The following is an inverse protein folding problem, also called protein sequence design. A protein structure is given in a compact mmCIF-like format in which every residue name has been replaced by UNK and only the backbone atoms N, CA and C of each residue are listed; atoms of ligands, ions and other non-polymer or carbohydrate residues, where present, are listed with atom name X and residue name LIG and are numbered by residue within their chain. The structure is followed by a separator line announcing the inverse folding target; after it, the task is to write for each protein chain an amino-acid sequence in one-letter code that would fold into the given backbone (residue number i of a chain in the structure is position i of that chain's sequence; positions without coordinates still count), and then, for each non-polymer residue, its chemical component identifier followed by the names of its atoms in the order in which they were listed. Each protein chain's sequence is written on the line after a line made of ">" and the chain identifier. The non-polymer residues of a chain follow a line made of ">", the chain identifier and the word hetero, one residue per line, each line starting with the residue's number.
data_IF_468642931055
#
_entry.id   IF_468642931055
#
_cell.length_a   1.000
_cell.length_b   1.000
_cell.length_c   1.000
_cell.angle_alpha   90.00
_cell.angle_beta   90.00
_cell.angle_gamma   90.00
#
_symmetry.space_group_name_H-M   'P 1'
#
loop_
_entity.id
_entity.type
_entity.pdbx_description
1 polymer ?
#
# COMPACT_ATOMS: atom_id res chain seq x y z
N UNK A 1 0.86 29.07 -9.30
CA UNK A 1 -0.22 28.66 -8.98
C UNK A 1 -0.01 26.86 -8.76
N UNK A 2 0.20 26.11 -7.72
CA UNK A 2 0.34 24.80 -7.97
C UNK A 2 -1.42 23.61 -8.37
N UNK A 3 -1.71 23.59 -9.09
CA UNK A 3 -2.66 22.52 -9.44
C UNK A 3 -3.00 21.77 -8.75
N UNK A 4 -4.34 21.75 -7.76
CA UNK A 4 -4.55 20.70 -6.85
C UNK A 4 -4.75 19.04 -7.68
N UNK A 5 -5.22 18.15 -6.55
CA UNK A 5 -5.48 16.61 -7.48
C UNK A 5 -6.84 16.70 -8.13
N UNK A 6 -7.54 17.61 -7.58
CA UNK A 6 -9.00 17.97 -7.98
C UNK A 6 -8.99 18.81 -9.18
N UNK A 7 -8.25 19.57 -9.43
CA UNK A 7 -7.96 20.47 -10.67
C UNK A 7 -7.28 19.47 -12.01
N UNK A 8 -6.07 18.45 -11.45
CA UNK A 8 -5.84 17.76 -12.39
C UNK A 8 -6.62 16.39 -12.77
N UNK A 9 -7.84 15.94 -11.57
CA UNK A 9 -8.66 14.94 -11.72
C UNK A 9 -9.87 15.62 -12.87
N UNK A 10 -10.06 16.65 -12.97
CA UNK A 10 -11.12 17.43 -13.84
C UNK A 10 -10.76 17.59 -15.11
N UNK A 11 -9.83 17.90 -15.28
CA UNK A 11 -8.86 18.03 -16.61
C UNK A 11 -8.35 16.42 -17.06
N UNK A 12 -7.96 15.32 -16.29
CA UNK A 12 -8.21 13.63 -17.40
C UNK A 12 -9.47 13.13 -17.33
N UNK A 13 -10.66 13.97 -16.80
CA UNK A 13 -12.22 13.51 -16.68
C UNK A 13 -12.97 14.10 -17.98
N UNK A 14 -12.74 15.56 -17.54
CA UNK A 14 -13.44 16.11 -18.93
C UNK A 14 -12.58 16.72 -20.34
N UNK A 15 -11.66 16.13 -20.36
CA UNK A 15 -10.37 16.26 -21.40
C UNK A 15 -9.54 15.50 -21.94
N UNK A 16 -9.70 14.22 -21.13
CA UNK A 16 -8.50 13.33 -21.55
C UNK A 16 -6.96 13.78 -21.31
N UNK A 17 -6.94 14.79 -20.37
CA UNK A 17 -5.57 15.24 -20.78
C UNK A 17 -4.41 13.87 -19.82
N UNK A 18 -3.67 13.89 -20.65
CA UNK A 18 -2.73 12.55 -20.14
C UNK A 18 -1.43 13.83 -19.15
N UNK A 19 -1.32 14.35 -19.60
CA UNK A 19 -0.50 15.32 -18.62
C UNK A 19 -0.67 15.05 -17.35
N UNK A 20 -2.04 16.08 -17.16
CA UNK A 20 -2.44 15.78 -15.90
C UNK A 20 -2.26 14.74 -15.39
N UNK A 21 -2.48 13.73 -15.99
CA UNK A 21 -2.47 12.04 -15.50
C UNK A 21 -1.30 12.25 -14.79
N UNK A 22 -0.28 12.10 -15.41
CA UNK A 22 1.29 12.18 -15.31
C UNK A 22 1.86 12.76 -14.19
N UNK A 23 0.95 14.01 -13.61
CA UNK A 23 0.96 15.07 -12.72
C UNK A 23 0.67 14.15 -11.50
N UNK A 24 -0.63 13.67 -11.49
CA UNK A 24 -0.80 12.61 -10.56
C UNK A 24 0.10 11.55 -10.29
N UNK A 25 0.50 10.44 -11.22
CA UNK A 25 1.49 9.52 -11.36
C UNK A 25 2.14 10.48 -10.48
N UNK A 26 2.82 11.17 -10.78
CA UNK A 26 4.57 11.50 -9.55
C UNK A 26 4.42 11.64 -8.62
N UNK A 27 2.68 12.49 -8.34
CA UNK A 27 2.45 12.53 -6.83
C UNK A 27 2.32 11.56 -5.94
N UNK A 28 1.66 10.26 -6.44
CA UNK A 28 1.39 9.41 -5.43
C UNK A 28 2.09 8.24 -6.14
N UNK A 29 3.31 8.34 -6.71
CA UNK A 29 3.61 6.89 -7.20
C UNK A 29 4.15 5.97 -6.31
N UNK A 30 5.05 7.50 -5.34
CA UNK A 30 5.81 6.73 -4.32
C UNK A 30 5.18 6.22 -2.94
N UNK A 31 4.15 6.99 -2.47
CA UNK A 31 3.31 6.52 -2.02
C UNK A 31 2.82 4.84 -1.73
N UNK A 32 2.04 4.67 -3.30
CA UNK A 32 1.89 3.74 -3.41
C UNK A 32 2.56 2.71 -4.10
N UNK A 33 3.93 2.78 -4.18
CA UNK A 33 4.99 1.92 -4.58
C UNK A 33 5.03 1.69 -2.56
N UNK A 34 5.53 2.32 -1.92
CA UNK A 34 5.63 2.08 -0.26
C UNK A 34 4.77 1.00 -0.12
N UNK A 35 3.54 1.13 -0.26
CA UNK A 35 2.68 0.27 0.11
C UNK A 35 2.78 -1.22 -0.67
N UNK A 36 2.82 -1.04 -1.89
CA UNK A 36 3.19 -2.24 -2.40
C UNK A 36 4.48 -3.18 -1.94
N UNK A 37 5.28 -2.37 -1.70
CA UNK A 37 6.75 -2.95 -1.26
C UNK A 37 6.70 -3.71 0.13
N UNK A 38 5.77 -2.81 1.07
CA UNK A 38 5.14 -3.72 2.35
C UNK A 38 4.36 -4.85 2.51
N UNK A 39 3.01 -5.15 1.15
CA UNK A 39 2.44 -5.93 0.85
C UNK A 39 3.75 -7.64 0.21
N UNK A 40 4.62 -7.14 -0.74
CA UNK A 40 5.15 -7.81 -1.09
C UNK A 40 6.46 -8.50 -0.49
N UNK A 41 6.88 -7.70 0.47
CA UNK A 41 7.81 -7.71 1.22
C UNK A 41 9.37 -7.47 0.39
N UNK A 42 10.23 -8.48 -0.24
CA UNK A 42 11.17 -8.54 -0.56
C UNK A 42 11.28 -8.70 -2.00
N UNK A 43 10.02 -8.54 -2.92
CA UNK A 43 10.14 -8.59 -4.14
C UNK A 43 9.97 -7.23 -4.95
N UNK A 44 11.22 -6.44 -4.63
CA UNK A 44 11.06 -5.54 -5.44
C UNK A 44 10.58 -4.99 -6.63
N UNK A 45 11.11 -6.06 -7.35
CA UNK A 45 10.30 -5.78 -9.06
C UNK A 45 8.52 -6.28 -8.79
N UNK A 46 8.65 -7.00 -8.17
CA UNK A 46 6.96 -7.53 -8.47
C UNK A 46 6.24 -5.93 -7.96
N UNK A 47 7.03 -5.29 -7.26
CA UNK A 47 6.05 -4.02 -5.93
C UNK A 47 5.82 -3.41 -7.06
N UNK A 48 7.14 -3.16 -8.18
CA UNK A 48 7.17 -1.99 -9.26
C UNK A 48 6.11 -2.46 -10.60
N UNK A 49 5.96 -3.50 -10.60
CA UNK A 49 5.10 -4.45 -11.38
C UNK A 49 3.85 -3.96 -10.72
N UNK A 50 3.36 -4.31 -10.02
CA UNK A 50 1.97 -4.10 -9.37
C UNK A 50 1.44 -2.60 -9.07
N UNK A 51 2.79 -1.33 -8.90
CA UNK A 51 2.31 -0.28 -8.75
C UNK A 51 2.37 0.72 -10.38
N UNK A 52 2.83 -0.66 -10.94
CA UNK A 52 2.63 0.13 -12.68
C UNK A 52 0.91 0.12 -13.11
N UNK A 53 1.30 -1.61 -12.91
CA UNK A 53 0.09 -2.16 -12.95
C UNK A 53 -1.55 -1.32 -12.48
N UNK A 54 -1.41 -0.44 -10.85
CA UNK A 54 -2.45 0.33 -10.63
C UNK A 54 -2.70 1.20 -11.21
N UNK A 55 -1.19 2.28 -11.78
CA UNK A 55 -1.96 3.31 -12.11
C UNK A 55 -2.52 3.16 -13.71
N UNK A 56 -1.94 2.11 -14.59
CA UNK A 56 -2.77 1.50 -15.86
C UNK A 56 -4.39 1.58 -15.31
N UNK A 57 -4.50 0.86 -14.40
CA UNK A 57 -5.92 0.36 -14.13
C UNK A 57 -6.91 1.77 -13.32
N UNK A 58 -5.99 2.62 -12.75
CA UNK A 58 -6.07 3.56 -12.15
C UNK A 58 -6.59 4.49 -13.61
N UNK A 59 -5.97 4.72 -14.33
CA UNK A 59 -6.10 5.64 -15.72
C UNK A 59 -7.53 4.87 -16.39
N UNK A 60 -7.40 3.73 -16.70
CA UNK A 60 -8.93 2.99 -17.67
C UNK A 60 -9.88 3.54 -16.77
N UNK A 61 -9.96 3.39 -15.19
CA UNK A 61 -11.25 3.31 -14.86
C UNK A 61 -11.20 5.33 -14.07
N UNK A 62 -10.84 6.38 -14.49
CA UNK A 62 -10.57 7.42 -13.93
C UNK A 62 -11.90 7.98 -13.52
N UNK A 63 -12.55 7.38 -14.49
CA UNK A 63 -13.96 8.49 -14.82
C UNK A 63 -15.01 7.35 -13.88
N UNK A 64 -14.66 6.37 -12.93
CA UNK A 64 -15.47 5.79 -11.90
C UNK A 64 -15.02 6.53 -10.58
N UNK A 65 -13.78 7.56 -10.60
CA UNK A 65 -13.67 8.44 -9.38
C UNK A 65 -14.81 9.28 -9.40
N UNK A 66 -15.54 9.28 -8.07
CA UNK A 66 -16.72 10.03 -7.75
C UNK A 66 -16.38 11.24 -6.81
N UNK A 67 -14.90 11.25 -6.25
CA UNK A 67 -14.49 12.24 -4.98
C UNK A 67 -15.18 12.14 -3.66
N UNK A 68 -15.71 10.80 -3.78
CA UNK A 68 -16.26 10.33 -2.26
C UNK A 68 -15.11 9.79 -1.79
N UNK A 69 -14.32 9.76 -1.55
CA UNK A 69 -13.05 9.68 -0.71
C UNK A 69 -11.61 10.33 -1.57
N UNK A 70 -10.35 10.75 -0.88
CA UNK A 70 -9.24 11.03 -1.46
C UNK A 70 -8.99 10.29 -2.45
N UNK A 71 -8.36 11.13 -3.97
CA UNK A 71 -7.21 10.10 -4.83
C UNK A 71 -6.53 8.58 -4.66
N UNK A 72 -5.45 9.74 -3.43
CA UNK A 72 -4.69 9.13 -2.35
C UNK A 72 -5.79 7.40 -1.98
N UNK A 73 -6.35 7.74 -1.18
CA UNK A 73 -7.47 6.55 -0.31
C UNK A 73 -8.27 5.35 -1.76
N UNK A 74 -8.50 6.31 -3.19
CA UNK A 74 -9.19 5.15 -4.06
C UNK A 74 -7.78 4.82 -4.76
N UNK A 75 -6.84 5.07 -5.07
CA UNK A 75 -5.67 4.56 -5.61
C UNK A 75 -5.22 3.39 -4.77
N UNK A 76 -5.21 3.65 -3.09
CA UNK A 76 -4.69 2.37 -2.47
C UNK A 76 -5.69 0.95 -2.63
N UNK A 77 -6.62 1.54 -2.56
CA UNK A 77 -7.95 0.37 -3.28
C UNK A 77 -7.45 -0.62 -4.20
N UNK A 78 -7.31 0.38 -5.33
CA UNK A 78 -6.86 -0.09 -6.83
C UNK A 78 -5.65 -1.15 -6.75
N UNK A 79 -4.48 -0.95 -5.69
CA UNK A 79 -2.99 -1.50 -5.95
C UNK A 79 -3.63 -2.77 -4.62
N UNK A 80 -4.56 -2.72 -3.44
CA UNK A 80 -4.76 -3.60 -2.93
C UNK A 80 -5.27 -4.59 -3.76
N UNK A 81 -6.23 -4.43 -4.46
CA UNK A 81 -6.87 -5.34 -5.51
C UNK A 81 -5.68 -6.09 -6.04
N UNK A 82 -4.89 -4.92 -6.83
CA UNK A 82 -3.91 -5.79 -7.82
C UNK A 82 -3.47 -6.44 -7.14
N UNK A 83 -2.67 -5.94 -6.22
CA UNK A 83 -1.82 -7.24 -5.44
C UNK A 83 -2.01 -8.53 -4.82
N UNK A 84 -3.79 -8.57 -4.40
CA UNK A 84 -4.65 -9.60 -4.17
C UNK A 84 -4.91 -10.52 -4.95
N UNK A 85 -5.17 -9.98 -6.40
CA UNK A 85 -5.28 -10.71 -7.65
C UNK A 85 -4.29 -11.28 -7.94
N UNK A 86 -2.62 -10.79 -8.01
CA UNK A 86 -1.60 -11.42 -7.95
C UNK A 86 -1.32 -12.32 -7.47
N UNK A 87 -1.40 -12.33 -5.64
CA UNK A 87 -1.45 -13.57 -4.78
C UNK A 87 -2.27 -14.68 -4.89
N UNK A 88 -3.47 -14.65 -5.33
CA UNK A 88 -4.68 -15.27 -5.74
C UNK A 88 -3.59 -16.51 -7.13
N UNK A 89 -3.65 -15.70 -7.71
CA UNK A 89 -2.99 -16.11 -9.23
C UNK A 89 -1.61 -17.02 -8.82
N UNK A 90 -0.70 -16.53 -7.87
CA UNK A 90 0.19 -16.72 -7.61
C UNK A 90 0.17 -18.49 -7.19
N UNK A 91 -1.24 -18.45 -6.08
CA UNK A 91 -1.24 -19.47 -5.34
C UNK A 91 -1.82 -20.83 -5.85
N UNK A 92 -2.40 -19.98 -6.86
CA UNK A 92 -3.44 -21.09 -8.06
C UNK A 92 -2.10 -21.78 -8.99
N UNK A 93 -1.38 -20.91 -9.18
CA UNK A 93 -0.22 -21.59 -10.49
C UNK A 93 0.57 -22.54 -9.47
N UNK A 94 1.40 -22.17 -8.29
CA UNK A 94 2.78 -22.89 -7.54
C UNK A 94 1.81 -23.35 -6.52
N UNK A 95 0.64 -23.36 -5.87
CA UNK A 95 -0.05 -24.40 -4.77
C UNK A 95 1.06 -24.01 -3.64
N UNK A 96 1.08 -22.71 -3.16
CA UNK A 96 1.88 -22.23 -2.23
C UNK A 96 1.52 -21.28 -1.42
N UNK A 97 0.39 -21.51 -0.10
CA UNK A 97 -0.17 -20.67 0.58
C UNK A 97 0.62 -18.80 0.72
N UNK A 98 -0.03 -17.91 0.85
CA UNK A 98 0.23 -16.79 1.07
C UNK A 98 1.27 -16.54 3.08
N UNK A 99 1.28 -17.67 3.13
CA UNK A 99 2.05 -17.60 4.69
C UNK A 99 3.41 -17.71 4.46
N UNK A 100 2.91 -19.26 3.57
CA UNK A 100 4.31 -19.22 3.09
C UNK A 100 5.56 -18.68 2.71
N UNK A 101 5.04 -17.22 1.48
CA UNK A 101 5.46 -16.40 1.02
C UNK A 101 6.20 -15.24 1.60
N UNK A 102 5.54 -15.82 3.07
CA UNK A 102 5.83 -14.47 3.98
C UNK A 102 7.03 -14.65 4.85
N UNK A 103 7.53 -16.20 4.81
CA UNK A 103 8.38 -17.05 5.47
C UNK A 103 9.98 -16.27 5.09
N UNK A 104 10.16 -16.13 4.02
CA UNK A 104 12.05 -15.60 3.42
C UNK A 104 11.85 -14.40 3.61
N UNK A 105 12.47 -13.76 3.92
CA UNK A 105 12.95 -12.65 4.56
C UNK A 105 14.60 -12.79 4.13
N UNK A 106 15.05 -12.63 3.15
CA UNK A 106 16.46 -12.59 3.06
C UNK A 106 17.01 -11.31 3.34
N UNK A 107 17.97 -11.20 4.70
CA UNK A 107 18.29 -10.21 5.18
C UNK A 107 19.59 -9.57 5.00
N UNK A 108 19.18 -8.80 3.91
CA UNK A 108 20.76 -8.34 3.03
C UNK A 108 20.37 -6.73 2.36
N UNK A 109 20.53 -6.22 3.43
CA UNK A 109 21.17 -4.91 3.32
C UNK A 109 21.66 -4.07 4.62
N UNK A 110 22.71 -4.34 4.47
CA UNK A 110 23.75 -3.85 5.50
C UNK A 110 23.67 -2.00 5.66
N UNK A 111 22.29 -1.57 6.26
CA UNK A 111 22.74 -0.46 6.59
C UNK A 111 21.87 -0.37 8.11
N UNK A 112 22.56 -0.20 9.37
CA UNK A 112 22.43 -0.60 10.87
C UNK A 112 21.58 0.95 11.50
N UNK A 113 20.74 1.21 10.89
CA UNK A 113 19.85 2.23 11.57
C UNK A 113 18.55 2.06 11.87
N UNK A 114 17.68 2.95 12.56
CA UNK A 114 16.46 2.96 12.94
C UNK A 114 15.69 2.24 11.69
N UNK A 115 15.80 2.56 10.83
CA UNK A 115 15.28 2.70 9.41
C UNK A 115 15.41 1.16 9.16
N UNK A 116 16.25 0.53 8.89
CA UNK A 116 16.15 -0.71 8.77
C UNK A 116 15.33 -1.37 9.84
N UNK A 117 15.57 -1.48 10.74
CA UNK A 117 15.28 -2.39 12.48
C UNK A 117 13.52 -2.20 12.46
N UNK A 118 13.12 -0.86 11.76
CA UNK A 118 11.69 -0.25 11.33
C UNK A 118 10.88 -1.37 9.99
N UNK A 119 11.67 -1.28 8.92
CA UNK A 119 11.45 -2.05 8.19
C UNK A 119 11.78 -3.73 8.11
N UNK A 120 12.36 -4.30 8.64
CA UNK A 120 12.63 -5.53 9.46
C UNK A 120 11.17 -5.97 10.54
N UNK A 121 10.71 -5.07 10.85
CA UNK A 121 9.70 -5.26 12.01
C UNK A 121 8.54 -5.26 11.01
N UNK A 122 8.68 -4.43 10.61
CA UNK A 122 7.53 -4.26 9.96
C UNK A 122 7.13 -5.55 8.63
N UNK A 123 8.14 -5.88 8.05
CA UNK A 123 7.95 -7.52 7.66
C UNK A 123 8.00 -8.57 8.49
N UNK A 124 8.04 -8.19 9.72
CA UNK A 124 7.59 -9.78 10.68
C UNK A 124 6.66 -9.73 11.15
N UNK A 125 5.96 -8.59 10.72
CA UNK A 125 4.24 -8.56 11.21
C UNK A 125 3.18 -9.51 10.39
N UNK A 126 2.34 -9.82 10.76
CA UNK A 126 1.05 -11.05 10.11
C UNK A 126 0.93 -9.64 8.57
N UNK A 127 0.53 -10.50 7.41
CA UNK A 127 -0.16 -9.42 6.13
C UNK A 127 -1.03 -8.53 6.57
N UNK A 128 -1.96 -9.19 7.59
CA UNK A 128 -3.08 -8.34 7.52
C UNK A 128 -2.92 -6.95 8.83
N UNK A 129 -2.38 -7.10 9.97
CA UNK A 129 -1.61 -6.15 10.59
C UNK A 129 -0.56 -5.33 10.12
N UNK A 130 0.23 -6.09 9.04
CA UNK A 130 1.13 -4.86 8.42
C UNK A 130 0.47 -3.60 7.70
N UNK A 131 -0.98 -4.56 6.90
CA UNK A 131 -1.25 -4.10 5.51
C UNK A 131 -2.13 -2.54 6.67
N UNK A 132 -2.41 -3.11 7.85
CA UNK A 132 -3.35 -2.09 8.12
C UNK A 132 -2.59 -0.78 8.81
N UNK A 133 -1.54 -1.23 9.73
CA UNK A 133 -0.18 -0.10 10.42
C UNK A 133 0.44 0.50 8.74
N UNK A 134 0.80 0.07 7.79
CA UNK A 134 1.29 1.26 6.77
C UNK A 134 -0.59 1.91 6.22
N UNK A 135 -1.38 1.31 6.38
CA UNK A 135 -2.29 2.24 5.85
C UNK A 135 -2.47 3.67 6.63
N UNK A 136 -2.78 3.26 8.31
CA UNK A 136 -3.24 4.21 8.55
C UNK A 136 -1.96 5.11 9.66
N UNK A 137 -0.74 4.36 9.63
CA UNK A 137 0.35 5.15 10.40
C UNK A 137 1.25 5.69 9.24
N UNK A 138 1.62 4.82 8.54
CA UNK A 138 2.74 5.39 7.36
C UNK A 138 1.48 6.30 5.64
N UNK A 139 0.82 5.69 5.89
CA UNK A 139 0.07 6.18 4.28
C UNK A 139 -1.29 7.54 4.85
N UNK A 140 -1.20 7.21 6.14
CA UNK A 140 -2.31 8.67 6.82
C UNK A 140 -3.56 8.24 7.02
N UNK A 141 -4.14 7.06 6.67
CA UNK A 141 -5.71 6.51 6.65
C UNK A 141 -6.16 6.40 7.75
N UNK A 142 -7.47 7.49 7.61
CA UNK A 142 -8.11 6.71 8.96
C UNK A 142 -8.81 5.18 8.82
N UNK A 143 -9.23 4.73 9.65
CA UNK A 143 -9.38 3.00 10.56
C UNK A 143 -10.76 3.50 9.21
N UNK A 144 -11.68 4.11 9.14
CA UNK A 144 -12.55 4.43 8.54
C UNK A 144 -12.10 4.06 6.95
N UNK A 145 -11.58 5.17 6.25
CA UNK A 145 -10.64 4.90 4.88
C UNK A 145 -9.90 3.35 5.24
N UNK A 146 -9.41 3.30 5.37
CA UNK A 146 -8.60 1.91 5.63
C UNK A 146 -9.75 0.54 5.62
N UNK A 147 -10.98 0.65 6.26
CA UNK A 147 -11.42 -0.57 6.09
C UNK A 147 -12.13 -0.26 4.66
N UNK A 148 -12.21 0.51 4.09
CA UNK A 148 -12.81 0.72 2.66
C UNK A 148 -11.61 0.33 1.49
N UNK A 149 -10.47 0.13 1.90
CA UNK A 149 -9.17 0.29 1.13
C UNK A 149 -9.11 -1.38 1.11
N UNK A 150 -9.22 -1.94 2.31
CA UNK A 150 -9.68 -3.71 2.98
C UNK A 150 -10.57 -4.09 2.69
N UNK A 151 -11.52 -3.72 2.54
CA UNK A 151 -12.74 -4.53 2.04
C UNK A 151 -12.92 -5.14 3.54
N UNK A 152 -12.77 -5.06 4.62
CA UNK A 152 -12.92 -5.67 5.86
C UNK A 152 -13.81 -4.55 7.20
N UNK A 153 -14.21 -5.13 8.07
CA UNK A 153 -15.20 -4.53 8.94
C UNK A 153 -13.98 -3.34 9.68
N UNK A 154 -14.79 -2.08 9.98
CA UNK A 154 -14.06 -1.36 11.19
C UNK A 154 -13.04 -1.85 12.27
N UNK A 155 -13.63 -2.79 12.73
CA UNK A 155 -13.17 -3.54 14.36
C UNK A 155 -12.15 -4.17 13.97
N UNK A 156 -12.12 -4.62 12.88
CA UNK A 156 -10.83 -5.58 12.28
C UNK A 156 -9.75 -4.65 11.78
N UNK A 157 -9.82 -3.67 11.34
CA UNK A 157 -8.84 -2.74 11.07
C UNK A 157 -8.13 -2.12 12.29
N UNK A 158 -9.13 -2.04 13.54
CA UNK A 158 -8.69 -1.34 14.86
C UNK A 158 -7.94 -1.81 15.42
N UNK A 159 -8.65 -3.51 15.28
CA UNK A 159 -7.66 -4.65 16.16
C UNK A 159 -6.25 -4.72 15.69
N UNK A 160 -6.08 -5.05 14.28
CA UNK A 160 -5.11 -5.39 13.02
C UNK A 160 -3.94 -3.92 13.36
N UNK A 161 -4.33 -2.62 13.46
CA UNK A 161 -3.53 -1.86 13.85
C UNK A 161 -2.88 -1.68 14.96
N UNK A 162 -3.63 -1.67 16.27
CA UNK A 162 -3.78 -2.02 17.63
C UNK A 162 -2.34 -3.14 17.82
N UNK A 163 -2.82 -4.38 17.10
CA UNK A 163 -1.60 -5.80 17.73
C UNK A 163 -0.42 -5.40 16.53
N UNK A 164 -0.53 -5.24 15.70
CA UNK A 164 0.34 -4.46 14.79
C UNK A 164 1.11 -3.39 15.34
N UNK A 165 0.83 -2.17 16.15
CA UNK A 165 1.76 -1.64 16.87
C UNK A 165 2.46 -2.20 18.34
N UNK A 166 1.30 -2.79 18.72
CA UNK A 166 2.18 -3.37 20.38
C UNK A 166 3.42 -4.25 19.47
N UNK A 167 3.33 -4.95 18.83
CA UNK A 167 4.38 -6.05 18.23
C UNK A 167 5.57 -5.02 17.84
N UNK A 168 5.31 -3.94 17.27
CA UNK A 168 6.66 -3.24 16.44
C UNK A 168 7.03 -2.62 17.71
N UNK A 169 6.08 -2.14 18.69
CA UNK A 169 6.82 -1.90 20.27
C UNK A 169 7.81 -2.40 20.82
N UNK A 170 7.66 -3.42 20.67
CA UNK A 170 8.19 -4.59 21.72
C UNK A 170 9.23 -5.09 20.73
N UNK A 171 9.27 -5.58 19.28
CA UNK A 171 10.43 -5.50 18.47
C UNK A 171 11.51 -4.02 18.43
N UNK A 172 11.09 -3.20 18.71
CA UNK A 172 11.57 -2.15 18.58
C UNK A 172 12.16 -1.04 19.44
N UNK A 173 12.32 -1.79 20.79
CA UNK A 173 12.19 -1.73 22.31
C UNK A 173 14.14 -1.01 22.76
N UNK A 174 14.48 -1.61 22.08
CA UNK A 174 16.11 -0.66 22.05
C UNK A 174 16.23 0.55 21.45
N UNK A 175 15.49 1.14 20.84
CA UNK A 175 15.29 2.34 19.95
C UNK A 175 14.32 3.17 21.29
N UNK A 176 13.74 2.82 22.41
CA UNK A 176 12.71 3.66 23.16
C UNK A 176 13.49 4.31 24.13
N UNK A 177 14.25 4.38 24.26
CA UNK A 177 15.37 4.86 25.42
C UNK A 177 15.88 6.27 25.20
#
# INVERSE_FOLDING_TARGET
>A
MELTDADLLARVIVDGDQHAFGELVRRHQSPVRGLLRQLVRADLELADDLAQETFIRAYKNIRSFRGEAKFSTWLYRIAYNVFRENARKRKELVGIDEERLQAEVDPQTPDPGLRHDLMNALANLPLHERTAVTLCCQNGLSHDEAARVLDIPLGTVKTNVLRGREKLKKMLAAWAT
#
